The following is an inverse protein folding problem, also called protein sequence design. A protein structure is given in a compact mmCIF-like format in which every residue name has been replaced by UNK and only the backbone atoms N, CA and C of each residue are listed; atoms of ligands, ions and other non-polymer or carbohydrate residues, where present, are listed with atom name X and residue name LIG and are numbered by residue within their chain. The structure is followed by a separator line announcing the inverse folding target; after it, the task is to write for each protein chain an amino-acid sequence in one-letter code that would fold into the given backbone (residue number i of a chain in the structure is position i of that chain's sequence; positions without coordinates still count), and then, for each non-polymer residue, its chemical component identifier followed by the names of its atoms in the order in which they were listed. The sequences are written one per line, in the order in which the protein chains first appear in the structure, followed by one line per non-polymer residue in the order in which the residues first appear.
data_IF_466812835445
#
_entry.id   IF_466812835445
#
_cell.length_a   1.000
_cell.length_b   1.000
_cell.length_c   1.000
_cell.angle_alpha   90.00
_cell.angle_beta   90.00
_cell.angle_gamma   90.00
#
_symmetry.space_group_name_H-M   'P 1'
#
loop_
_entity.id
_entity.type
_entity.pdbx_description
1 polymer ?
#
# COMPACT_ATOMS: atom_id res chain seq x y z
N UNK A 1 22.93 -53.98 -3.06
CA UNK A 1 24.26 -54.23 -2.05
C UNK A 1 24.62 -53.81 -1.19
N UNK A 2 24.75 -53.54 -0.15
CA UNK A 2 25.08 -53.36 0.88
C UNK A 2 26.37 -52.32 0.94
N UNK A 3 27.42 -51.54 1.48
CA UNK A 3 27.95 -51.48 2.45
C UNK A 3 27.53 -49.77 3.55
N UNK A 4 27.44 -50.92 4.36
CA UNK A 4 27.40 -49.72 5.94
C UNK A 4 28.72 -50.17 6.21
N UNK A 5 29.86 -48.70 6.93
CA UNK A 5 30.54 -49.33 8.29
C UNK A 5 30.88 -48.08 8.30
N UNK A 6 30.98 -47.20 9.63
CA UNK A 6 31.40 -47.34 11.15
C UNK A 6 32.89 -45.91 10.66
N UNK A 7 33.03 -45.39 11.44
CA UNK A 7 34.12 -44.94 12.16
C UNK A 7 34.23 -44.05 13.61
N UNK A 8 34.37 -45.01 14.70
CA UNK A 8 34.66 -45.12 16.06
C UNK A 8 35.21 -43.90 16.28
N UNK A 9 34.85 -43.37 17.67
CA UNK A 9 35.32 -42.72 18.40
C UNK A 9 36.66 -42.36 18.90
N UNK A 10 37.26 -41.45 18.65
CA UNK A 10 38.74 -40.81 20.15
C UNK A 10 38.34 -39.46 20.92
N UNK A 11 38.22 -40.03 22.55
CA UNK A 11 38.04 -38.75 23.36
C UNK A 11 39.44 -38.46 23.16
N UNK A 12 39.64 -37.26 23.20
CA UNK A 12 40.60 -36.15 23.88
C UNK A 12 39.99 -35.32 25.09
N UNK A 13 40.72 -35.36 26.48
CA UNK A 13 40.72 -34.44 27.68
C UNK A 13 41.45 -33.19 27.39
N UNK A 14 40.62 -31.97 27.78
CA UNK A 14 41.39 -31.30 28.62
C UNK A 14 41.74 -29.89 28.16
N UNK A 15 41.44 -28.85 28.31
CA UNK A 15 42.09 -27.41 29.06
C UNK A 15 40.81 -26.43 29.28
N UNK A 16 40.08 -26.66 30.31
CA UNK A 16 39.50 -25.52 31.45
C UNK A 16 40.34 -24.12 31.04
N UNK A 17 40.31 -23.20 30.29
CA UNK A 17 40.17 -21.79 30.39
C UNK A 17 39.15 -20.82 30.93
N UNK A 18 39.30 -20.34 31.96
CA UNK A 18 38.40 -19.44 32.69
C UNK A 18 38.22 -18.16 31.92
N UNK A 19 36.53 -18.14 31.42
CA UNK A 19 36.61 -16.82 30.92
C UNK A 19 36.09 -15.69 31.93
N UNK A 20 36.51 -14.51 32.49
CA UNK A 20 36.18 -13.34 33.45
C UNK A 20 35.22 -12.56 32.71
N UNK A 21 34.11 -12.66 33.88
CA UNK A 21 33.36 -11.16 33.71
C UNK A 21 32.09 -10.87 32.93
N UNK A 22 31.05 -11.71 33.38
CA UNK A 22 29.58 -11.09 33.03
C UNK A 22 29.37 -9.62 33.31
N UNK A 23 29.22 -8.94 32.11
CA UNK A 23 28.55 -7.60 32.10
C UNK A 23 27.37 -7.54 32.63
N UNK A 24 26.68 -7.14 33.40
CA UNK A 24 25.78 -6.64 33.57
C UNK A 24 24.81 -6.12 32.66
N UNK A 25 23.73 -7.26 31.69
CA UNK A 25 22.64 -6.55 30.99
C UNK A 25 21.83 -5.51 31.58
N UNK A 26 21.77 -3.85 31.47
CA UNK A 26 21.11 -3.11 31.57
C UNK A 26 19.69 -3.74 30.91
N UNK A 27 18.97 -3.62 32.31
CA UNK A 27 17.48 -3.96 32.21
C UNK A 27 17.06 -2.88 30.95
N UNK A 28 16.63 -3.41 29.84
CA UNK A 28 15.31 -3.07 29.30
C UNK A 28 13.73 -3.03 29.93
N UNK A 29 13.34 -2.07 30.80
CA UNK A 29 12.39 -2.20 31.07
C UNK A 29 11.27 -2.22 30.38
N UNK A 30 10.33 -2.82 30.60
CA UNK A 30 9.10 -3.26 29.20
C UNK A 30 8.09 -2.12 29.17
N UNK A 31 7.82 -1.36 28.32
CA UNK A 31 6.99 -0.32 28.80
C UNK A 31 5.42 -0.42 29.17
N UNK A 32 5.59 0.42 30.31
CA UNK A 32 4.34 0.32 30.94
C UNK A 32 3.26 0.30 30.53
N UNK A 33 1.61 0.49 30.67
CA UNK A 33 0.27 0.47 29.91
C UNK A 33 0.30 1.89 29.51
N UNK A 34 -0.02 2.40 28.09
CA UNK A 34 -0.45 3.56 27.65
C UNK A 34 -1.20 4.01 28.20
N UNK A 35 -1.16 5.02 28.24
CA UNK A 35 -2.08 6.56 29.09
C UNK A 35 -3.24 6.63 28.02
N UNK A 36 -4.43 7.11 28.23
CA UNK A 36 -5.44 7.73 27.47
C UNK A 36 -4.99 8.76 26.92
N UNK A 37 -3.91 9.51 26.85
CA UNK A 37 -3.43 10.42 26.05
C UNK A 37 -2.95 10.18 24.73
N UNK A 38 -2.44 8.55 24.76
CA UNK A 38 -1.63 7.86 23.63
C UNK A 38 -2.56 7.48 22.56
N UNK A 39 -3.61 7.38 22.57
CA UNK A 39 -5.01 6.79 21.50
C UNK A 39 -5.44 8.16 20.62
N UNK A 40 -4.61 9.39 21.48
CA UNK A 40 -5.07 10.53 20.66
C UNK A 40 -3.77 10.59 19.84
N UNK A 41 -2.88 10.39 19.89
CA UNK A 41 -1.24 10.84 19.47
C UNK A 41 -0.96 10.19 17.91
N UNK A 42 -1.65 8.67 17.86
CA UNK A 42 -1.55 7.38 16.50
C UNK A 42 -2.07 8.28 15.28
N UNK A 43 -3.36 8.75 15.91
CA UNK A 43 -4.26 9.02 14.09
C UNK A 43 -3.46 10.75 13.86
N UNK A 44 -3.17 11.56 15.12
CA UNK A 44 -2.38 12.75 14.44
C UNK A 44 -1.39 12.66 13.73
N UNK A 45 -0.24 11.64 14.30
CA UNK A 45 1.28 10.98 13.77
C UNK A 45 0.79 10.82 12.64
N UNK A 46 -0.22 9.75 12.49
CA UNK A 46 -0.71 9.19 10.50
C UNK A 46 -0.90 10.46 9.80
N UNK A 47 -1.70 11.54 10.30
CA UNK A 47 -2.46 12.69 9.60
C UNK A 47 -1.20 13.41 9.24
N UNK A 48 -0.19 13.41 10.17
CA UNK A 48 1.28 14.35 9.94
C UNK A 48 1.61 13.77 9.14
N UNK A 49 2.44 12.43 9.21
CA UNK A 49 2.84 11.74 7.63
C UNK A 49 2.44 11.43 6.56
N UNK A 50 0.89 11.40 6.39
CA UNK A 50 0.02 11.38 5.24
C UNK A 50 0.25 13.29 4.73
N UNK A 51 0.45 13.92 5.49
CA UNK A 51 0.46 15.66 5.05
C UNK A 51 1.75 16.05 4.93
N UNK A 52 2.72 15.29 5.45
CA UNK A 52 4.36 14.89 4.66
C UNK A 52 4.25 14.57 3.38
N UNK A 53 4.32 13.19 2.92
CA UNK A 53 3.96 12.77 1.92
C UNK A 53 2.98 13.29 1.10
N UNK A 54 1.80 13.37 1.20
CA UNK A 54 0.77 13.86 0.07
C UNK A 54 0.81 15.07 -0.19
N UNK A 55 0.96 16.31 0.28
CA UNK A 55 0.74 17.94 -0.04
C UNK A 55 1.47 18.44 -0.73
N UNK A 56 2.81 17.71 -0.81
CA UNK A 56 4.14 18.46 -1.76
C UNK A 56 3.51 18.01 -3.41
N UNK A 57 3.64 16.55 -3.59
CA UNK A 57 2.54 16.09 -4.81
C UNK A 57 1.46 16.80 -5.22
N UNK A 58 0.26 16.99 -4.48
CA UNK A 58 -1.03 17.56 -4.40
C UNK A 58 -0.80 19.19 -4.84
N UNK A 59 -0.39 19.74 -4.29
CA UNK A 59 0.02 21.22 -3.95
C UNK A 59 0.67 21.48 -5.37
N UNK A 60 1.71 20.94 -5.45
CA UNK A 60 2.41 21.53 -6.88
C UNK A 60 1.83 20.84 -7.93
N UNK A 61 1.29 19.74 -8.42
CA UNK A 61 -0.13 19.58 -9.39
C UNK A 61 -0.91 20.97 -9.70
N UNK A 62 -1.64 21.12 -8.21
CA UNK A 62 -3.51 22.18 -8.38
C UNK A 62 -2.71 23.07 -8.45
N UNK A 63 -1.48 23.71 -8.63
CA UNK A 63 -0.59 25.14 -8.84
C UNK A 63 -0.37 24.72 -10.44
N UNK A 64 -0.25 23.90 -11.09
CA UNK A 64 0.39 23.40 -12.55
C UNK A 64 1.67 23.51 -12.04
N UNK A 65 2.41 23.08 -11.75
CA UNK A 65 4.11 23.16 -11.14
C UNK A 65 4.43 21.85 -10.68
N UNK A 66 3.93 20.61 -10.49
CA UNK A 66 4.65 19.47 -10.26
C UNK A 66 5.92 18.82 -11.72
N UNK A 67 5.56 19.48 -12.63
CA UNK A 67 6.82 18.61 -13.56
C UNK A 67 8.03 19.66 -13.74
N UNK A 68 8.06 21.21 -12.82
CA UNK A 68 8.85 22.07 -12.66
C UNK A 68 9.50 22.26 -11.42
N UNK A 69 8.76 21.22 -10.41
CA UNK A 69 9.59 21.44 -8.47
C UNK A 69 9.65 20.01 -8.05
N UNK A 70 9.17 19.03 -8.52
CA UNK A 70 9.22 17.76 -8.75
C UNK A 70 10.59 16.98 -8.94
N UNK A 71 11.48 16.77 -8.19
CA UNK A 71 12.37 15.88 -8.84
C UNK A 71 12.42 14.66 -9.10
N UNK A 72 13.29 14.53 -9.84
CA UNK A 72 13.15 13.10 -11.25
C UNK A 72 14.79 12.22 -10.21
N UNK A 73 14.42 11.67 -9.24
CA UNK A 73 15.39 10.74 -9.16
C UNK A 73 15.30 9.44 -9.77
N UNK A 74 15.98 8.58 -9.93
CA UNK A 74 15.87 7.21 -11.00
C UNK A 74 16.88 6.56 -10.34
N UNK A 75 16.46 4.90 -10.25
CA UNK A 75 17.54 4.09 -10.07
C UNK A 75 19.09 4.45 -10.58
N UNK A 76 19.92 4.03 -10.31
CA UNK A 76 21.49 4.08 -11.31
C UNK A 76 21.47 3.11 -12.44
N UNK A 77 20.55 1.88 -12.14
CA UNK A 77 20.46 1.01 -13.81
C UNK A 77 18.84 1.45 -14.35
N UNK A 78 18.32 2.55 -14.11
CA UNK A 78 17.18 3.24 -14.58
C UNK A 78 17.41 3.09 -16.02
N UNK A 79 16.54 2.72 -16.62
CA UNK A 79 16.56 2.91 -18.13
C UNK A 79 15.59 3.65 -18.12
N UNK A 80 15.39 4.30 -19.56
CA UNK A 80 14.27 5.17 -20.04
C UNK A 80 14.30 6.71 -19.19
N UNK A 81 12.88 7.52 -20.15
CA UNK A 81 13.05 8.99 -19.66
C UNK A 81 12.01 9.06 -18.75
N UNK A 82 11.90 8.70 -17.32
CA UNK A 82 11.08 8.55 -15.91
C UNK A 82 10.54 9.48 -15.51
N UNK A 83 11.27 10.83 -16.63
CA UNK A 83 10.43 11.88 -16.44
C UNK A 83 8.72 11.93 -17.13
N UNK A 84 8.65 11.40 -17.79
CA UNK A 84 7.61 11.13 -18.39
C UNK A 84 6.39 10.26 -17.60
N UNK A 85 6.77 9.77 -16.85
CA UNK A 85 6.04 8.86 -15.79
C UNK A 85 5.69 9.08 -14.72
N UNK A 86 6.75 9.82 -14.04
CA UNK A 86 6.86 9.67 -12.62
C UNK A 86 5.94 10.61 -11.93
N UNK A 87 5.52 11.55 -12.48
CA UNK A 87 4.75 12.53 -12.21
C UNK A 87 3.26 12.09 -12.28
N UNK A 88 2.70 11.23 -12.97
CA UNK A 88 0.93 10.41 -12.96
C UNK A 88 1.96 9.32 -11.73
N UNK A 89 2.66 8.64 -11.61
CA UNK A 89 2.58 7.72 -10.44
C UNK A 89 2.74 8.47 -9.77
N UNK A 90 3.74 9.34 -8.86
CA UNK A 90 3.58 9.81 -7.79
C UNK A 90 1.90 10.36 -6.92
N UNK A 91 1.49 11.43 -7.97
CA UNK A 91 0.03 11.52 -8.07
C UNK A 91 -0.53 10.31 -7.60
N UNK A 92 -0.90 9.33 -8.79
CA UNK A 92 -1.69 8.65 -8.91
C UNK A 92 -1.14 7.65 -7.82
N UNK A 93 -0.41 6.77 -6.92
CA UNK A 93 -0.13 6.11 -5.92
C UNK A 93 -0.77 7.07 -4.95
N UNK A 94 -0.09 8.38 -4.55
CA UNK A 94 -0.61 8.84 -3.73
C UNK A 94 -1.84 8.88 -3.24
N UNK A 95 -2.61 9.43 -4.15
CA UNK A 95 -4.35 9.66 -4.20
C UNK A 95 -4.58 8.25 -3.88
N UNK A 96 -4.27 7.41 -4.05
CA UNK A 96 -4.91 5.58 -4.14
C UNK A 96 -4.53 5.23 -2.65
N UNK A 97 -3.63 5.97 -1.33
CA UNK A 97 -3.20 5.76 -0.36
C UNK A 97 -4.17 6.80 0.22
N UNK A 98 -4.39 8.01 0.06
CA UNK A 98 -5.45 8.40 0.93
C UNK A 98 -7.13 8.69 0.10
N UNK A 99 -7.46 8.19 -0.53
CA UNK A 99 -8.67 8.10 -1.08
C UNK A 99 -9.69 7.92 -0.16
N UNK A 100 -9.77 6.56 0.80
CA UNK A 100 -10.41 6.26 1.64
C UNK A 100 -11.09 7.73 2.55
N UNK A 101 -9.67 8.11 2.88
CA UNK A 101 -9.71 9.62 4.27
C UNK A 101 -10.74 10.96 3.53
N UNK A 102 -10.14 11.10 2.02
CA UNK A 102 -11.29 11.88 1.42
C UNK A 102 -12.83 11.65 1.23
N UNK A 103 -12.94 10.40 1.06
CA UNK A 103 -14.24 9.78 0.80
C UNK A 103 -15.13 10.44 2.20
N UNK A 104 -14.69 9.57 3.11
CA UNK A 104 -15.41 9.53 4.45
C UNK A 104 -16.14 10.49 4.71
N UNK A 105 -17.24 10.40 4.58
CA UNK A 105 -18.61 11.87 4.99
C UNK A 105 -18.54 11.86 6.55
N UNK A 106 -18.29 10.17 7.16
CA UNK A 106 -18.83 10.57 9.10
C UNK A 106 -18.20 11.68 9.00
N UNK A 107 -17.03 12.33 8.73
CA UNK A 107 -16.65 13.41 9.72
C UNK A 107 -16.61 14.98 9.31
N UNK A 108 -18.12 14.51 9.07
CA UNK A 108 -19.17 15.76 8.79
C UNK A 108 -19.93 16.08 10.45
N UNK A 109 -20.21 15.04 11.01
CA UNK A 109 -21.00 15.10 12.71
C UNK A 109 -19.90 14.49 13.28
N UNK A 110 -18.83 14.01 12.95
CA UNK A 110 -18.15 12.62 14.16
C UNK A 110 -17.28 13.67 15.08
N UNK A 111 -16.38 13.12 16.15
CA UNK A 111 -15.47 13.81 16.95
C UNK A 111 -14.67 14.22 16.45
N UNK A 112 -14.22 13.78 15.07
CA UNK A 112 -12.65 14.20 14.20
C UNK A 112 -12.85 15.86 15.00
N UNK A 113 -11.80 16.11 15.20
CA UNK A 113 -10.86 17.39 15.67
C UNK A 113 -10.71 18.41 14.79
N UNK A 114 -11.76 19.75 15.01
CA UNK A 114 -11.74 20.71 14.26
C UNK A 114 -10.25 21.05 13.54
N UNK A 115 -9.24 20.84 13.27
CA UNK A 115 -8.02 20.36 12.87
C UNK A 115 -8.00 19.22 11.64
N UNK A 116 -8.45 18.01 12.01
CA UNK A 116 -8.67 17.72 10.97
C UNK A 116 -9.45 17.74 9.56
N UNK A 117 -10.93 17.92 10.54
CA UNK A 117 -11.90 18.40 9.29
C UNK A 117 -11.51 19.68 8.46
N UNK A 118 -10.82 21.00 9.08
CA UNK A 118 -10.39 21.98 8.03
C UNK A 118 -9.03 21.50 7.61
N UNK A 119 -8.12 20.17 7.87
CA UNK A 119 -7.42 19.75 6.81
C UNK A 119 -7.81 19.27 5.91
N UNK A 120 -8.75 18.13 5.65
CA UNK A 120 -9.70 17.38 5.01
C UNK A 120 -10.11 18.51 3.86
N UNK A 121 -10.73 19.09 4.32
CA UNK A 121 -11.34 20.56 3.42
C UNK A 121 -10.71 21.17 2.41
N UNK A 122 -9.23 21.36 2.61
CA UNK A 122 -8.23 21.87 1.86
C UNK A 122 -7.68 20.89 1.05
N UNK A 123 -7.57 19.60 1.52
CA UNK A 123 -7.12 18.60 0.66
C UNK A 123 -8.11 18.07 -0.61
N UNK A 124 -9.67 18.36 -0.41
CA UNK A 124 -10.50 18.40 -0.82
C UNK A 124 -10.58 19.41 -2.50
N UNK A 125 -10.21 20.34 -1.93
CA UNK A 125 -10.47 21.38 -2.77
C UNK A 125 -9.11 21.27 -4.08
N UNK A 126 -7.66 21.07 -3.32
CA UNK A 126 -6.43 20.96 -3.85
C UNK A 126 -6.54 19.67 -4.34
N UNK A 127 -7.29 18.52 -3.97
CA UNK A 127 -7.32 17.39 -4.84
C UNK A 127 -8.08 17.65 -6.37
N UNK A 128 -9.44 18.31 -6.31
CA UNK A 128 -9.84 18.34 -7.10
C UNK A 128 -8.97 19.30 -8.11
N UNK A 129 -8.41 20.29 -8.21
CA UNK A 129 -7.74 20.88 -8.78
C UNK A 129 -6.31 20.60 -9.48
N UNK A 130 -5.89 19.73 -8.37
CA UNK A 130 -4.84 19.13 -9.08
C UNK A 130 -5.20 17.51 -10.15
N UNK A 131 -6.65 17.07 -9.92
CA UNK A 131 -7.31 16.09 -10.70
C UNK A 131 -7.28 17.00 -12.02
N UNK A 132 -8.19 18.35 -12.36
CA UNK A 132 -7.99 19.21 -13.17
C UNK A 132 -6.72 19.50 -13.79
N UNK A 133 -5.80 19.52 -13.39
CA UNK A 133 -4.24 20.25 -14.33
C UNK A 133 -4.20 18.87 -14.22
N UNK A 134 -3.40 17.33 -13.98
CA UNK A 134 -3.53 16.47 -14.22
C UNK A 134 -3.90 16.29 -15.68
N UNK A 135 -5.82 16.23 -15.53
CA UNK A 135 -6.02 15.58 -16.35
C UNK A 135 -6.60 16.44 -18.53
N UNK A 136 -6.37 18.24 -17.72
CA UNK A 136 -6.24 18.96 -19.08
C UNK A 136 -5.24 18.87 -19.89
N UNK A 137 -5.35 18.69 -21.03
CA UNK A 137 -4.33 18.27 -22.12
C UNK A 137 -3.66 19.86 -22.42
N UNK A 138 -4.24 20.53 -21.62
CA UNK A 138 -3.93 22.32 -22.17
C UNK A 138 -3.01 22.42 -21.18
N UNK A 139 -3.08 21.56 -19.98
CA UNK A 139 -1.96 22.09 -18.71
C UNK A 139 -0.71 21.75 -18.92
N UNK A 140 0.13 22.57 -18.51
CA UNK A 140 1.77 22.03 -18.27
C UNK A 140 2.38 20.87 -18.17
N UNK A 141 1.48 20.32 -16.79
CA UNK A 141 0.96 19.45 -15.82
C UNK A 141 0.34 18.15 -16.44
N UNK A 142 -0.16 18.16 -17.67
CA UNK A 142 -0.61 16.93 -18.31
C UNK A 142 -0.13 15.73 -17.90
N UNK A 143 -0.78 14.81 -17.59
CA UNK A 143 -0.22 13.78 -16.84
C UNK A 143 0.32 12.50 -17.80
N UNK A 144 -0.04 12.76 -19.42
CA UNK A 144 0.23 11.73 -20.14
C UNK A 144 0.33 10.39 -20.48
N UNK A 145 -1.08 10.33 -20.17
CA UNK A 145 -1.55 8.75 -20.05
C UNK A 145 -1.48 7.03 -20.61
N UNK A 146 -1.01 7.63 -21.73
CA UNK A 146 -0.91 6.94 -23.19
C UNK A 146 0.94 6.86 -23.15
N UNK A 147 1.44 7.45 -23.22
CA UNK A 147 3.05 7.95 -23.13
C UNK A 147 3.93 6.81 -23.26
N UNK A 148 3.71 6.11 -22.45
CA UNK A 148 4.61 4.67 -21.95
C UNK A 148 3.93 3.59 -21.67
N UNK A 149 4.03 2.23 -21.82
CA UNK A 149 3.54 1.38 -21.25
C UNK A 149 3.41 1.40 -19.82
N UNK A 150 4.56 1.80 -18.97
CA UNK A 150 4.20 2.29 -17.91
C UNK A 150 3.26 3.04 -17.06
N UNK A 151 2.60 4.11 -18.09
CA UNK A 151 1.49 5.12 -18.03
C UNK A 151 0.00 4.17 -17.35
N UNK A 152 0.08 2.63 -17.74
CA UNK A 152 -0.88 1.53 -18.03
C UNK A 152 -0.76 1.46 -15.82
N UNK A 153 0.20 1.12 -15.69
CA UNK A 153 0.16 0.85 -14.15
C UNK A 153 -0.24 2.03 -13.37
N UNK A 154 0.50 3.10 -13.56
CA UNK A 154 0.32 4.63 -13.20
C UNK A 154 -1.25 5.20 -13.02
N UNK A 155 -1.90 4.88 -14.07
CA UNK A 155 -3.51 5.13 -14.47
C UNK A 155 -4.29 4.05 -13.77
N UNK A 156 -3.64 2.60 -13.79
CA UNK A 156 -4.14 1.69 -12.94
C UNK A 156 -4.83 2.24 -11.17
N UNK A 157 -3.47 2.83 -10.63
CA UNK A 157 -3.49 3.08 -9.61
C UNK A 157 -4.38 4.87 -9.35
N UNK A 158 -4.56 5.35 -10.28
CA UNK A 158 -5.42 6.57 -10.36
C UNK A 158 -6.92 6.15 -10.49
N UNK A 159 -6.73 5.00 -11.04
CA UNK A 159 -8.21 4.43 -11.29
C UNK A 159 -8.58 3.62 -9.97
N UNK A 160 -7.73 3.08 -9.22
CA UNK A 160 -8.38 2.11 -7.97
C UNK A 160 -8.04 3.71 -6.45
N UNK A 161 -7.94 4.47 -6.79
CA UNK A 161 -8.15 5.92 -6.04
C UNK A 161 -10.04 6.26 -6.42
N UNK A 162 -9.88 6.42 -7.97
CA UNK A 162 -11.50 6.68 -8.01
C UNK A 162 -12.54 5.91 -7.37
N UNK A 163 -12.18 4.42 -7.56
CA UNK A 163 -13.04 3.10 -7.25
C UNK A 163 -13.15 3.41 -5.42
N UNK A 164 -11.68 3.60 -4.48
CA UNK A 164 -11.70 4.07 -3.56
C UNK A 164 -12.90 5.44 -2.52
N UNK A 165 -12.81 6.24 -3.57
CA UNK A 165 -13.57 7.50 -3.16
C UNK A 165 -14.66 8.28 -4.58
N UNK A 166 -15.63 7.29 -4.78
CA UNK A 166 -16.41 7.36 -5.50
C UNK A 166 -17.32 8.81 -5.48
N UNK A 167 -17.98 9.39 -4.04
CA UNK A 167 -18.46 10.67 -4.54
C UNK A 167 -17.88 11.40 -4.41
N UNK A 168 -16.01 11.58 -3.77
CA UNK A 168 -15.42 12.65 -3.76
C UNK A 168 -14.03 13.29 -5.24
N UNK A 169 -14.23 11.70 -5.80
CA UNK A 169 -13.46 11.67 -6.69
C UNK A 169 -13.72 11.39 -8.17
N UNK A 170 -15.10 11.03 -7.87
CA UNK A 170 -16.68 10.83 -9.17
C UNK A 170 -17.27 11.98 -9.47
N UNK A 171 -18.38 11.82 -8.37
CA UNK A 171 -20.10 12.54 -8.48
C UNK A 171 -19.72 14.20 -8.07
N UNK A 172 -18.45 14.08 -7.56
CA UNK A 172 -18.34 15.73 -6.67
C UNK A 172 -17.42 16.48 -7.74
N UNK A 173 -16.69 16.21 -9.20
CA UNK A 173 -16.02 16.53 -10.28
C UNK A 173 -16.84 17.40 -10.85
N UNK A 174 -16.29 18.17 -11.41
CA UNK A 174 -16.98 18.89 -12.59
C UNK A 174 -17.08 18.34 -13.47
N UNK A 175 -17.80 18.47 -14.91
CA UNK A 175 -18.36 17.51 -15.82
C UNK A 175 -17.07 17.68 -16.37
N UNK A 176 -16.88 18.54 -17.23
CA UNK A 176 -15.27 18.90 -18.08
C UNK A 176 -14.56 17.63 -17.78
N UNK A 177 -13.84 17.69 -16.20
CA UNK A 177 -13.00 17.26 -15.42
C UNK A 177 -13.45 16.12 -15.56
N UNK A 178 -14.12 15.06 -15.19
CA UNK A 178 -14.98 14.17 -15.48
C UNK A 178 -14.95 13.47 -16.75
N UNK A 179 -15.30 14.09 -17.75
CA UNK A 179 -14.89 13.61 -19.21
C UNK A 179 -13.42 13.51 -19.64
N UNK A 180 -12.69 14.42 -19.43
CA UNK A 180 -11.43 14.48 -19.41
C UNK A 180 -10.59 13.40 -18.79
N UNK A 181 -11.11 12.75 -17.29
CA UNK A 181 -10.32 11.56 -16.51
C UNK A 181 -11.03 10.45 -17.45
N UNK A 182 -12.20 10.57 -18.27
CA UNK A 182 -12.55 9.40 -18.61
C UNK A 182 -11.70 8.94 -20.04
N UNK A 183 -11.40 10.15 -20.80
CA UNK A 183 -10.28 10.41 -22.24
C UNK A 183 -9.26 10.01 -21.76
N UNK A 184 -8.75 9.92 -20.34
CA UNK A 184 -7.19 10.04 -19.97
C UNK A 184 -7.43 9.10 -19.64
N UNK A 185 -8.26 8.09 -19.08
CA UNK A 185 -8.14 6.43 -19.13
C UNK A 185 -7.94 5.72 -19.80
N UNK A 186 -9.46 5.90 -20.85
CA UNK A 186 -9.33 5.33 -22.02
C UNK A 186 -8.11 5.40 -23.31
N UNK A 187 -7.33 6.62 -23.26
CA UNK A 187 -6.19 6.69 -23.71
C UNK A 187 -5.08 5.21 -23.60
N UNK A 188 -5.45 5.06 -21.73
CA UNK A 188 -4.60 3.24 -22.09
C UNK A 188 -4.62 2.22 -22.19
N UNK A 189 -5.90 2.45 -23.44
CA UNK A 189 -6.48 0.94 -24.36
C UNK A 189 -5.55 0.26 -25.12
N UNK A 190 -4.73 1.24 -25.70
CA UNK A 190 -3.46 0.83 -26.51
C UNK A 190 -2.35 0.16 -26.25
N UNK A 191 -1.75 0.24 -24.64
CA UNK A 191 -1.35 -0.07 -24.13
C UNK A 191 -1.24 -1.81 -23.73
N UNK A 192 0.09 -2.64 -24.24
CA UNK A 192 -0.34 -4.04 -23.64
C UNK A 192 -0.21 -3.97 -22.35
N UNK A 193 -1.12 -4.28 -21.86
CA UNK A 193 -0.81 -5.21 -20.68
C UNK A 193 0.12 -6.34 -20.34
N UNK A 194 0.98 -6.93 -19.49
CA UNK A 194 1.57 -8.46 -19.34
C UNK A 194 0.93 -9.29 -18.79
N UNK A 195 0.90 -10.32 -19.26
CA UNK A 195 0.21 -11.81 -18.43
C UNK A 195 0.57 -11.95 -17.09
N UNK A 196 0.72 -10.69 -16.22
CA UNK A 196 1.06 -10.73 -14.68
C UNK A 196 0.14 -9.90 -14.17
N UNK A 197 0.50 -9.18 -13.09
CA UNK A 197 -0.39 -8.43 -12.59
C UNK A 197 -0.65 -6.98 -13.32
N UNK A 198 0.04 -6.51 -14.09
CA UNK A 198 -0.58 -5.66 -15.03
C UNK A 198 -1.95 -5.85 -16.34
N UNK A 199 -2.28 -7.01 -15.45
CA UNK A 199 -3.91 -7.39 -15.98
C UNK A 199 -4.83 -6.90 -15.49
N UNK A 200 -4.88 -6.71 -14.04
CA UNK A 200 -5.14 -5.92 -13.49
C UNK A 200 -5.21 -4.32 -13.04
N UNK A 201 -4.53 -4.05 -13.68
CA UNK A 201 -4.83 -2.65 -14.19
C UNK A 201 -4.92 -1.77 -15.09
N UNK A 202 -5.38 -2.83 -16.21
CA UNK A 202 -5.84 -2.45 -17.79
C UNK A 202 -7.63 -3.07 -16.74
N UNK A 203 -7.86 -3.91 -16.22
CA UNK A 203 -9.03 -4.01 -15.56
C UNK A 203 -9.68 -2.93 -14.32
N UNK A 204 -8.64 -3.05 -13.73
CA UNK A 204 -9.09 -1.22 -12.55
C UNK A 204 -9.54 -0.22 -13.50
N UNK A 205 -9.12 0.12 -14.79
CA UNK A 205 -9.41 1.26 -15.68
C UNK A 205 -10.22 0.79 -16.22
N UNK A 206 -11.16 -0.06 -16.37
CA UNK A 206 -12.01 -0.24 -16.83
C UNK A 206 -13.32 -0.68 -15.76
N UNK A 207 -13.22 -0.73 -14.91
CA UNK A 207 -13.90 -0.72 -13.62
C UNK A 207 -14.11 0.52 -13.07
N UNK A 208 -13.18 1.79 -13.14
CA UNK A 208 -13.36 2.97 -13.09
C UNK A 208 -14.19 3.51 -14.13
N UNK A 209 -14.02 3.18 -15.38
CA UNK A 209 -14.48 3.49 -16.62
C UNK A 209 -16.06 3.24 -15.96
N UNK A 210 -16.56 2.27 -16.05
CA UNK A 210 -18.11 1.81 -15.31
C UNK A 210 -18.77 2.52 -14.20
N UNK A 211 -17.47 2.91 -13.17
CA UNK A 211 -17.98 3.62 -11.86
C UNK A 211 -18.13 5.15 -11.97
N UNK A 212 -17.77 5.96 -13.43
CA UNK A 212 -17.56 7.03 -14.14
C UNK A 212 -18.92 7.13 -15.14
N UNK A 213 -20.08 6.09 -15.19
CA UNK A 213 -20.86 5.86 -16.37
C UNK A 213 -20.45 5.63 -17.82
N UNK A 214 -19.39 5.39 -17.45
CA UNK A 214 -18.56 5.22 -19.21
C UNK A 214 -18.73 3.87 -19.96
N UNK A 215 -18.70 3.81 -21.44
CA UNK A 215 -18.56 2.78 -22.44
C UNK A 215 -17.22 2.40 -21.93
N UNK A 216 -17.39 0.45 -20.85
CA UNK A 216 -16.44 -0.05 -20.60
C UNK A 216 -16.20 -1.36 -21.17
N UNK A 217 -15.13 -2.26 -20.89
CA UNK A 217 -14.77 -3.42 -21.96
C UNK A 217 -14.57 -4.56 -21.01
N UNK A 218 -15.78 -5.43 -20.91
CA UNK A 218 -15.87 -6.38 -19.67
C UNK A 218 -14.92 -7.53 -20.08
N UNK A 219 -14.22 -7.45 -21.20
CA UNK A 219 -13.24 -8.89 -21.93
C UNK A 219 -12.21 -8.35 -20.80
N UNK A 220 -11.57 -7.07 -20.39
CA UNK A 220 -10.08 -6.46 -19.97
C UNK A 220 -10.66 -7.26 -18.70
N UNK A 221 -11.85 -7.13 -17.96
CA UNK A 221 -12.21 -7.61 -16.59
C UNK A 221 -11.94 -9.14 -16.37
N UNK A 222 -12.94 -9.80 -17.69
CA UNK A 222 -12.96 -10.52 -17.25
C UNK A 222 -11.62 -11.67 -17.74
N UNK A 223 -10.83 -11.59 -18.45
CA UNK A 223 -9.70 -12.27 -18.50
C UNK A 223 -8.83 -11.87 -17.48
N UNK A 224 -8.61 -10.74 -17.17
CA UNK A 224 -7.82 -10.23 -16.22
C UNK A 224 -8.21 -11.05 -14.53
N UNK A 225 -9.48 -11.33 -14.15
CA UNK A 225 -9.72 -12.26 -12.80
C UNK A 225 -9.78 -13.37 -13.23
N UNK A 226 -10.26 -14.19 -14.22
CA UNK A 226 -10.08 -15.38 -14.97
C UNK A 226 -8.61 -16.08 -14.63
N UNK A 227 -7.58 -14.94 -14.85
CA UNK A 227 -5.96 -15.58 -15.12
C UNK A 227 -5.65 -15.13 -13.27
N UNK A 228 -6.16 -14.12 -12.59
CA UNK A 228 -5.75 -14.35 -11.16
C UNK A 228 -6.39 -15.61 -9.88
N UNK A 229 -7.58 -16.11 -11.27
CA UNK A 229 -7.88 -17.58 -10.16
C UNK A 229 -7.23 -19.04 -10.79
N UNK A 230 -6.76 -18.62 -11.93
CA UNK A 230 -5.78 -20.01 -12.40
C UNK A 230 -4.46 -19.65 -11.37
N UNK A 231 -4.10 -18.09 -10.93
CA UNK A 231 -2.64 -18.16 -10.57
C UNK A 231 -2.40 -18.08 -9.00
N UNK A 232 -3.64 -18.39 -8.60
CA UNK A 232 -3.80 -18.87 -6.80
C UNK A 232 -2.96 -19.92 -6.66
N UNK A 233 -1.57 -19.86 -5.46
CA UNK A 233 -0.43 -21.00 -5.33
C UNK A 233 -1.20 -21.71 -3.87
N UNK A 234 -2.45 -21.18 -3.18
CA UNK A 234 -2.83 -21.14 -2.19
C UNK A 234 -2.18 -20.29 -0.83
N UNK A 235 -3.18 -20.85 0.75
CA UNK A 235 -2.61 -20.12 1.74
C UNK A 235 -2.95 -18.49 1.59
N UNK A 236 -3.81 -18.13 0.47
CA UNK A 236 -3.83 -16.55 0.21
C UNK A 236 -3.21 -15.96 -0.70
N UNK A 237 -2.21 -16.91 -1.12
CA UNK A 237 -1.21 -16.28 -1.79
C UNK A 237 -1.68 -16.05 -3.63
N UNK A 238 -1.00 -15.36 -4.46
CA UNK A 238 -1.33 -15.05 -5.85
C UNK A 238 0.33 -15.20 -6.40
N UNK A 239 0.33 -15.97 -7.66
CA UNK A 239 1.33 -15.76 -8.57
C UNK A 239 1.39 -14.56 -9.39
N UNK A 240 2.31 -14.11 -9.41
CA UNK A 240 2.39 -12.74 -10.74
C UNK A 240 2.82 -13.25 -11.96
N UNK A 241 1.61 -13.68 -12.47
CA UNK A 241 1.45 -14.71 -13.34
C UNK A 241 1.24 -16.00 -13.18
N UNK A 242 2.37 -16.88 -14.16
CA UNK A 242 2.07 -18.17 -13.85
C UNK A 242 3.29 -18.24 -12.46
N UNK A 243 4.28 -17.94 -12.29
CA UNK A 243 5.50 -18.22 -11.24
C UNK A 243 5.02 -17.44 -10.02
N UNK A 244 5.20 -17.44 -9.00
CA UNK A 244 5.43 -17.53 -7.92
C UNK A 244 6.53 -16.70 -7.48
N UNK A 245 6.40 -15.83 -6.74
CA UNK A 245 7.72 -14.74 -6.40
C UNK A 245 7.52 -14.51 -4.60
N UNK A 246 8.73 -14.92 -4.27
CA UNK A 246 8.84 -14.34 -2.86
C UNK A 246 9.19 -12.39 -2.81
N UNK A 247 8.07 -11.67 -3.10
CA UNK A 247 7.62 -10.74 -3.13
C UNK A 247 6.65 -9.88 -2.52
N UNK A 248 6.31 -8.21 -1.64
CA UNK A 248 5.12 -7.88 -1.47
C UNK A 248 3.89 -7.36 -2.78
N UNK A 249 4.30 -7.78 -3.69
CA UNK A 249 2.92 -7.80 -4.79
C UNK A 249 1.55 -8.25 -4.84
N UNK A 250 1.91 -9.30 -3.81
CA UNK A 250 0.04 -9.75 -3.57
C UNK A 250 -0.11 -8.56 -2.39
N UNK A 251 0.36 -7.68 -1.81
CA UNK A 251 -0.11 -6.98 -1.11
C UNK A 251 0.17 -5.11 -2.19
N UNK A 252 1.09 -5.38 -2.58
CA UNK A 252 1.37 -3.68 -3.37
C UNK A 252 0.13 -3.81 -4.85
N UNK A 253 -0.06 -5.28 -5.21
CA UNK A 253 -1.16 -4.53 -6.72
C UNK A 253 -1.93 -5.60 -6.53
N UNK A 254 -1.88 -7.12 -6.31
CA UNK A 254 -3.02 -8.20 -6.82
C UNK A 254 -4.03 -8.60 -6.09
N UNK A 255 -4.15 -8.31 -4.60
CA UNK A 255 -5.20 -8.39 -3.98
C UNK A 255 -6.05 -7.14 -3.45
N UNK A 256 -5.44 -6.13 -3.79
CA UNK A 256 -6.30 -4.27 -3.54
C UNK A 256 -6.79 -4.44 -4.68
N UNK A 257 -6.10 -4.60 -6.19
CA UNK A 257 -6.82 -4.61 -7.71
C UNK A 257 -8.23 -5.79 -7.41
N UNK A 258 -7.85 -6.60 -7.09
CA UNK A 258 -9.58 -7.69 -6.99
C UNK A 258 -10.07 -7.66 -5.94
N UNK A 259 -9.76 -7.48 -4.78
CA UNK A 259 -11.09 -6.31 -4.19
C UNK A 259 -11.51 -5.47 -4.62
N UNK A 260 -10.40 -4.21 -5.10
CA UNK A 260 -11.53 -2.88 -5.83
C UNK A 260 -12.52 -3.49 -7.00
N UNK A 261 -11.74 -4.13 -7.85
CA UNK A 261 -12.44 -4.35 -9.27
C UNK A 261 -13.58 -5.06 -8.71
N UNK A 262 -13.64 -6.43 -7.97
CA UNK A 262 -14.93 -6.80 -7.45
C UNK A 262 -16.29 -6.29 -7.01
N UNK A 263 -15.48 -5.37 -6.22
CA UNK A 263 -16.67 -4.54 -5.53
C UNK A 263 -17.38 -3.89 -6.15
N UNK A 264 -16.36 -3.42 -7.18
CA UNK A 264 -16.68 -2.32 -8.01
C UNK A 264 -18.31 -2.78 -9.36
N UNK A 265 -17.66 -3.95 -9.97
CA UNK A 265 -18.33 -4.57 -10.95
C UNK A 265 -18.65 -5.79 -10.83
N UNK A 266 -18.06 -6.51 -9.98
CA UNK A 266 -18.42 -8.32 -9.43
C UNK A 266 -19.67 -8.31 -9.68
N UNK A 267 -21.13 -7.67 -9.61
CA UNK A 267 -22.15 -7.94 -10.01
C UNK A 267 -22.98 -7.80 -10.83
N UNK A 268 -21.76 -7.85 -11.92
CA UNK A 268 -22.11 -7.37 -13.33
C UNK A 268 -22.13 -8.69 -13.88
N UNK A 269 -21.34 -9.75 -13.67
CA UNK A 269 -21.54 -11.29 -14.25
C UNK A 269 -21.67 -12.20 -12.65
N UNK A 270 -22.46 -13.16 -13.16
CA UNK A 270 -22.72 -14.09 -11.97
C UNK A 270 -21.23 -15.17 -11.79
N UNK A 271 -20.52 -15.12 -12.71
CA UNK A 271 -19.28 -15.89 -12.57
C UNK A 271 -18.30 -14.65 -11.91
N UNK A 272 -18.19 -13.63 -11.45
CA UNK A 272 -17.65 -12.74 -11.04
C UNK A 272 -17.64 -12.72 -9.78
N UNK A 273 -19.06 -12.35 -9.23
CA UNK A 273 -19.68 -12.80 -8.30
C UNK A 273 -19.51 -13.69 -7.53
N UNK A 274 -20.04 -15.14 -8.09
CA UNK A 274 -19.39 -15.92 -7.18
C UNK A 274 -17.58 -16.18 -7.11
N UNK A 275 -16.82 -14.72 -7.41
CA UNK A 275 -15.34 -15.13 -7.07
C UNK A 275 -14.66 -14.37 -5.81
N UNK A 276 -16.16 -13.74 -5.45
CA UNK A 276 -15.80 -12.41 -3.95
C UNK A 276 -15.24 -12.96 -2.87
N UNK A 277 -16.38 -14.12 -2.64
CA UNK A 277 -16.43 -15.33 -1.36
C UNK A 277 -14.55 -15.36 -1.22
N UNK A 278 -14.12 -16.35 -2.08
CA UNK A 278 -13.04 -16.70 -2.17
C UNK A 278 -11.89 -15.80 -2.39
N UNK A 279 -12.24 -14.57 -2.81
CA UNK A 279 -11.06 -13.05 -2.92
C UNK A 279 -11.26 -12.87 -1.28
N UNK A 280 -12.18 -13.09 -0.92
CA UNK A 280 -12.12 -11.78 0.82
C UNK A 280 -11.70 -13.10 1.39
N UNK A 281 -11.77 -13.71 1.32
CA UNK A 281 -11.05 -15.03 2.53
C UNK A 281 -9.38 -15.03 2.28
N UNK A 282 -9.05 -15.38 1.07
CA UNK A 282 -7.47 -15.04 0.58
C UNK A 282 -7.09 -13.60 1.11
N UNK A 283 -7.46 -13.07 0.60
CA UNK A 283 -7.06 -11.39 1.17
C UNK A 283 -7.12 -10.98 2.66
N UNK A 284 -8.01 -11.82 3.38
CA UNK A 284 -7.98 -11.84 4.97
C UNK A 284 -6.73 -13.00 5.50
N UNK A 285 -6.65 -13.92 4.96
CA UNK A 285 -5.54 -14.58 5.17
C UNK A 285 -4.23 -14.00 5.00
N UNK A 286 -4.33 -13.15 3.81
CA UNK A 286 -2.71 -13.21 3.51
C UNK A 286 -2.41 -11.44 4.52
N UNK A 287 -3.68 -11.13 4.84
CA UNK A 287 -3.80 -9.53 5.68
C UNK A 287 -3.22 -10.38 7.03
N UNK A 288 -3.64 -11.77 7.50
CA UNK A 288 -3.22 -12.23 8.53
C UNK A 288 -1.38 -12.80 8.80
N UNK A 289 -1.18 -13.25 7.68
CA UNK A 289 0.78 -13.26 7.47
C UNK A 289 1.33 -11.75 7.52
N UNK A 290 0.88 -11.39 6.38
CA UNK A 290 1.19 -9.85 6.68
C UNK A 290 1.66 -9.40 8.25
N UNK A 291 0.70 -9.23 9.18
CA UNK A 291 0.82 -8.48 10.66
C UNK A 291 1.97 -9.51 11.06
N UNK A 292 1.83 -10.60 10.67
CA UNK A 292 3.08 -11.57 12.18
C UNK A 292 4.37 -11.59 11.09
N UNK A 293 4.21 -10.63 9.95
CA UNK A 293 5.83 -10.34 8.85
C UNK A 293 6.55 -8.99 9.82
N UNK A 294 5.63 -8.32 10.90
CA UNK A 294 6.07 -7.31 11.35
C UNK A 294 6.51 -7.35 12.58
N UNK A 295 8.24 -7.50 12.38
CA UNK A 295 8.67 -7.68 13.83
C UNK A 295 8.68 -7.06 15.09
N UNK A 296 8.29 -7.35 16.12
CA UNK A 296 8.54 -6.27 17.21
C UNK A 296 8.73 -4.82 17.43
N UNK A 297 9.93 -4.71 16.32
CA UNK A 297 10.60 -3.37 16.45
C UNK A 297 9.69 -2.40 14.81
N UNK A 298 9.03 -2.75 14.32
CA UNK A 298 8.23 -2.37 13.28
C UNK A 298 9.11 -2.82 12.06
N UNK A 299 10.20 -3.16 11.87
CA UNK A 299 10.74 -3.91 10.85
C UNK A 299 10.36 -4.85 10.07
N UNK A 300 10.47 -5.46 8.83
CA UNK A 300 9.88 -6.29 8.39
C UNK A 300 10.88 -7.31 7.26
N UNK A 301 10.70 -8.89 6.77
CA UNK A 301 11.75 -8.86 5.86
C UNK A 301 12.22 -8.14 4.68
N UNK A 302 13.56 -7.79 4.26
CA UNK A 302 13.60 -6.91 3.09
C UNK A 302 13.90 -8.28 2.01
N UNK A 303 12.86 -8.43 0.92
CA UNK A 303 12.97 -9.80 0.09
C UNK A 303 12.23 -9.32 -0.90
N UNK A 304 12.38 -9.27 -2.40
CA UNK A 304 11.66 -9.56 -3.40
C UNK A 304 12.06 -7.94 -3.87
N UNK A 305 11.57 -7.30 -4.94
CA UNK A 305 11.56 -6.28 -5.48
C UNK A 305 10.85 -5.03 -4.80
N UNK A 306 11.26 -3.62 -5.36
CA UNK A 306 10.20 -2.90 -4.81
C UNK A 306 10.46 -2.16 -3.56
N UNK A 307 11.45 -3.03 -2.81
CA UNK A 307 11.63 -2.44 -1.49
C UNK A 307 11.63 -0.72 -1.20
N UNK A 308 11.21 -0.24 -2.19
CA UNK A 308 11.17 1.55 -1.75
C UNK A 308 10.43 1.80 -1.77
N UNK A 309 8.73 1.10 -1.94
CA UNK A 309 7.79 1.48 -1.56
C UNK A 309 7.95 1.78 0.00
N UNK A 310 7.92 1.09 0.55
CA UNK A 310 8.41 1.49 2.50
C UNK A 310 7.16 0.76 3.55
N UNK A 311 6.55 1.52 3.65
CA UNK A 311 5.12 0.90 4.14
C UNK A 311 3.86 0.23 3.58
N UNK A 312 3.92 1.06 2.37
CA UNK A 312 3.44 -0.07 0.62
C UNK A 312 2.98 -1.39 1.20
N UNK A 313 4.15 -1.89 1.40
CA UNK A 313 4.29 -3.36 1.72
C UNK A 313 2.90 -4.35 2.16
N UNK A 314 2.39 -3.10 3.31
CA UNK A 314 0.94 -3.41 3.87
C UNK A 314 -0.21 -2.99 3.18
N UNK A 315 -0.31 -2.52 2.36
CA UNK A 315 -1.10 -1.96 1.72
C UNK A 315 -2.60 -2.98 1.88
N UNK A 316 -2.30 -3.78 1.67
CA UNK A 316 -3.16 -5.32 2.15
C UNK A 316 -3.91 -5.62 3.18
N UNK A 317 -2.94 -4.87 4.23
CA UNK A 317 -3.51 -5.37 5.67
C UNK A 317 -4.27 -4.36 5.88
N UNK A 318 -3.70 -2.78 5.32
CA UNK A 318 -4.68 -1.49 6.01
C UNK A 318 -5.46 -1.68 4.98
N UNK A 319 -5.79 -2.51 4.03
CA UNK A 319 -7.57 -2.09 3.17
C UNK A 319 -8.15 -3.37 3.96
N UNK A 320 -7.74 -4.36 4.80
CA UNK A 320 -8.08 -5.25 5.15
C UNK A 320 -8.58 -4.93 6.66
N UNK A 321 -8.33 -4.09 6.92
CA UNK A 321 -8.54 -3.56 8.33
C UNK A 321 -9.75 -2.05 7.96
N UNK A 322 -9.46 -1.55 6.87
CA UNK A 322 -10.28 -0.59 6.22
C UNK A 322 -11.52 -1.04 6.07
N UNK A 323 -11.99 -2.21 5.97
CA UNK A 323 -13.00 -3.63 4.94
C UNK A 323 -13.87 -3.93 6.59
N UNK A 324 -13.05 -3.87 7.69
CA UNK A 324 -13.29 -4.51 8.45
C UNK A 324 -13.62 -6.04 8.65
N UNK A 325 -12.22 -5.94 8.04
CA UNK A 325 -12.10 -7.74 6.90
C UNK A 325 -11.26 -8.73 7.67
N UNK A 326 -10.51 -8.51 8.68
CA UNK A 326 -9.87 -8.88 9.94
C UNK A 326 -9.82 -10.37 10.24
N UNK A 327 -8.93 -10.98 10.32
CA UNK A 327 -9.16 -12.34 10.84
C UNK A 327 -9.74 -12.23 12.20
N UNK A 328 -10.70 -13.00 12.72
CA UNK A 328 -11.01 -12.80 14.47
C UNK A 328 -9.91 -13.29 15.00
N UNK A 329 -9.06 -13.04 15.45
CA UNK A 329 -7.95 -13.84 16.29
C UNK A 329 -7.20 -12.52 16.34
N UNK A 330 -7.33 -11.19 14.89
CA UNK A 330 -6.29 -10.14 15.30
C UNK A 330 -7.24 -8.86 15.27
N UNK A 331 -7.13 -8.33 16.18
CA UNK A 331 -7.90 -6.84 17.04
C UNK A 331 -7.00 -5.69 16.16
N UNK A 332 -8.48 -5.01 15.67
CA UNK A 332 -7.89 -3.83 14.78
C UNK A 332 -6.97 -2.51 15.07
N UNK A 333 -6.64 -2.74 16.87
CA UNK A 333 -6.04 -2.22 17.49
C UNK A 333 -4.19 -2.61 17.36
N UNK A 334 -4.30 -3.72 16.90
CA UNK A 334 -3.18 -5.11 17.05
C UNK A 334 -2.72 -4.12 16.01
N UNK A 335 -2.71 -3.95 14.42
CA UNK A 335 -2.74 -3.47 13.06
C UNK A 335 -2.57 -2.29 13.32
N UNK A 336 -3.50 -1.70 14.31
CA UNK A 336 -2.82 0.01 14.04
C UNK A 336 -0.74 0.09 14.65
N UNK A 337 -1.33 -0.49 15.84
CA UNK A 337 0.13 -0.80 16.50
C UNK A 337 1.26 -0.67 15.53
N UNK A 338 0.89 -2.03 14.98
CA UNK A 338 1.72 -3.04 13.55
C UNK A 338 2.43 -1.68 13.08
N UNK A 339 1.66 -0.83 12.03
CA UNK A 339 1.75 -0.51 11.07
C UNK A 339 2.32 0.91 11.36
N UNK A 340 1.90 1.44 12.85
CA UNK A 340 2.61 2.55 12.89
C UNK A 340 3.80 2.47 13.49
N UNK A 341 4.68 1.34 13.83
CA UNK A 341 5.52 1.00 14.25
C UNK A 341 6.45 1.15 13.07
N UNK A 342 5.96 0.61 12.01
CA UNK A 342 6.29 0.42 10.15
C UNK A 342 6.44 1.98 9.78
N UNK A 343 5.94 2.91 10.38
CA UNK A 343 5.31 4.32 9.79
C UNK A 343 6.86 5.09 10.43
N UNK A 344 6.97 4.61 11.69
CA UNK A 344 8.02 5.53 12.25
C UNK A 344 9.19 4.79 11.36
N UNK A 345 9.43 3.24 11.22
CA UNK A 345 11.14 2.83 10.51
C UNK A 345 11.27 2.95 9.54
N UNK A 346 10.13 3.46 8.57
CA UNK A 346 10.33 3.86 7.13
C UNK A 346 9.83 5.40 6.34
N UNK A 347 9.37 6.08 6.98
CA UNK A 347 9.04 7.28 6.93
C UNK A 347 10.07 8.38 8.09
N UNK A 348 10.30 8.15 9.30
CA UNK A 348 11.25 8.93 10.18
C UNK A 348 12.58 9.13 9.77
N UNK A 349 13.12 8.14 9.38
CA UNK A 349 14.85 7.86 9.19
C UNK A 349 15.15 9.17 8.55
N UNK A 350 16.73 9.62 8.86
CA UNK A 350 17.14 11.15 8.40
C UNK A 350 17.51 10.84 6.47
N UNK A 351 16.63 11.75 5.81
CA UNK A 351 17.17 11.03 4.30
C UNK A 351 16.12 10.89 3.66
N UNK A 352 15.11 10.27 4.32
CA UNK A 352 13.55 9.98 3.98
C UNK A 352 13.28 10.91 3.13
N UNK A 353 13.20 11.79 3.13
CA UNK A 353 13.02 13.18 2.02
C UNK A 353 13.83 13.78 2.24
N UNK A 354 14.04 15.01 0.59
CA UNK A 354 15.02 16.02 0.80
C UNK A 354 14.39 17.14 1.70
N UNK A 355 15.22 18.06 1.02
CA UNK A 355 15.04 20.11 2.14
C UNK A 355 14.16 20.59 1.58
N UNK A 356 12.90 19.82 0.36
CA UNK A 356 12.35 20.76 -0.26
C UNK A 356 10.56 19.63 0.32
N UNK A 357 10.80 18.40 0.74
CA UNK A 357 10.09 17.20 1.25
C UNK A 357 9.81 16.56 0.54
N UNK A 358 10.56 16.67 -0.43
CA UNK A 358 10.01 15.27 -1.51
C UNK A 358 10.57 14.10 -1.46
N UNK A 359 10.16 12.82 -1.35
CA UNK A 359 10.56 11.57 -1.02
C UNK A 359 11.62 10.85 -1.51
N UNK A 360 12.91 10.23 -1.57
CA UNK A 360 14.01 9.79 -1.95
C UNK A 360 14.15 8.54 -1.74
N UNK A 361 14.96 7.87 -2.61
CA UNK A 361 14.64 6.51 -3.23
C UNK A 361 15.27 5.46 -1.91
N UNK A 362 14.85 4.72 -1.03
CA UNK A 362 15.29 3.78 0.39
C UNK A 362 14.00 2.93 0.98
N UNK A 363 14.40 2.23 1.71
CA UNK A 363 13.63 1.96 2.69
C UNK A 363 13.57 2.56 4.26
N UNK A 364 14.80 2.82 4.34
CA UNK A 364 14.91 3.53 5.48
C UNK A 364 16.12 4.92 5.67
N UNK A 365 15.90 5.88 5.42
CA UNK A 365 16.42 7.33 4.72
C UNK A 365 16.71 6.59 3.25
N UNK A 366 17.88 7.58 2.50
CA UNK A 366 18.04 7.96 1.13
C UNK A 366 18.97 6.39 0.38
N UNK A 367 18.74 5.58 0.20
CA UNK A 367 19.25 4.01 -0.21
C UNK A 367 19.23 3.34 -2.09
N UNK A 368 19.51 4.83 -3.03
CA UNK A 368 19.64 4.75 -4.33
C UNK A 368 19.73 3.04 -4.68
N UNK A 369 20.34 2.38 -4.68
CA UNK A 369 20.66 0.80 -4.83
C UNK A 369 19.73 -0.08 -4.61
N UNK A 370 18.56 0.38 -3.60
CA UNK A 370 17.98 -0.61 -3.77
C UNK A 370 16.42 -0.14 -4.73
N UNK A 371 16.80 0.64 -5.82
CA UNK A 371 15.49 1.05 -6.79
C UNK A 371 16.06 0.40 -8.16
N UNK A 372 15.33 -1.00 -7.91
CA UNK A 372 15.50 -1.12 -9.68
C UNK A 372 15.09 -0.04 -10.95
N UNK A 373 15.63 -0.64 -12.11
CA UNK A 373 15.34 0.26 -12.85
C UNK A 373 14.24 0.84 -13.11
N UNK A 374 13.10 0.24 -12.91
CA UNK A 374 11.73 0.94 -13.39
C UNK A 374 11.49 1.88 -11.97
N UNK A 375 12.35 2.03 -10.88
CA UNK A 375 12.20 2.92 -9.56
C UNK A 375 12.33 4.11 -9.72
N UNK A 376 11.45 4.84 -9.60
CA UNK A 376 11.75 6.70 -9.61
C UNK A 376 11.14 7.12 -8.41
N UNK A 377 11.66 8.61 -8.42
CA UNK A 377 10.67 9.43 -7.55
C UNK A 377 9.51 9.12 -7.35
N UNK A 378 8.37 8.94 -8.61
CA UNK A 378 6.99 8.83 -7.89
C UNK A 378 6.77 7.31 -7.65
N UNK A 379 7.59 6.35 -7.57
CA UNK A 379 7.06 5.21 -7.25
C UNK A 379 7.09 4.92 -6.25
N UNK A 380 8.17 5.93 -4.84
CA UNK A 380 7.93 5.57 -3.80
C UNK A 380 6.95 6.41 -3.25
N UNK A 381 5.65 6.98 -3.79
CA UNK A 381 4.27 7.42 -3.41
C UNK A 381 3.13 6.25 -2.77
N UNK A 382 3.69 4.93 -3.48
CA UNK A 382 3.03 3.74 -2.89
C UNK A 382 2.92 3.69 -1.37
N UNK A 383 4.09 4.14 -0.62
CA UNK A 383 3.97 4.43 0.60
C UNK A 383 2.86 4.87 1.13
N UNK A 384 1.64 5.28 0.78
CA UNK A 384 0.71 6.44 1.13
C UNK A 384 -0.27 5.43 1.23
N UNK A 385 -0.17 3.66 0.88
CA UNK A 385 -1.62 3.19 1.22
C UNK A 385 -1.34 2.52 1.89
N UNK A 386 -0.14 2.99 2.92
CA UNK A 386 -0.37 2.63 4.65
C UNK A 386 -1.11 3.37 5.36
N UNK A 387 -1.78 4.56 4.78
CA UNK A 387 -2.95 5.57 5.50
C UNK A 387 -3.65 4.99 4.91
N UNK A 388 -4.54 3.90 4.56
CA UNK A 388 -5.81 3.92 4.21
C UNK A 388 -6.99 3.65 5.55
N UNK A 389 -6.39 2.94 6.78
CA UNK A 389 -7.23 3.36 7.72
C UNK A 389 -7.39 5.07 7.99
N UNK A 390 -6.62 5.61 7.63
CA UNK A 390 -7.33 6.87 8.42
C UNK A 390 -8.86 7.57 7.44
N UNK A 391 -9.26 6.72 6.41
CA UNK A 391 -10.78 6.34 5.80
C UNK A 391 -11.80 6.03 6.98
N UNK A 392 -11.47 5.62 8.18
CA UNK A 392 -12.34 4.76 8.96
C UNK A 392 -12.19 6.26 9.97
N UNK A 393 -13.64 6.34 10.81
CA UNK A 393 -13.64 7.05 12.07
C UNK A 393 -13.00 7.43 13.20
N UNK A 394 -12.95 8.37 13.52
CA UNK A 394 -11.98 8.46 14.54
C UNK A 394 -12.20 7.58 16.01
N UNK A 395 -13.80 7.36 16.04
CA UNK A 395 -14.60 6.76 17.15
C UNK A 395 -14.31 4.87 16.68
N UNK A 396 -13.95 4.76 15.51
CA UNK A 396 -13.86 3.27 15.04
C UNK A 396 -12.61 2.44 15.99
N UNK A 397 -13.16 1.17 16.52
CA UNK A 397 -12.07 0.80 17.23
C UNK A 397 -10.51 0.60 16.80
N UNK A 398 -10.50 0.73 15.74
CA UNK A 398 -8.90 0.81 15.21
C UNK A 398 -8.44 1.88 15.99
N UNK A 399 -8.86 3.06 16.23
CA UNK A 399 -8.30 4.39 16.42
C UNK A 399 -8.65 4.43 17.89
N UNK A 400 -9.76 4.45 18.34
CA UNK A 400 -10.31 4.45 19.82
C UNK A 400 -10.08 3.60 20.27
N UNK A 401 -9.58 2.21 20.18
CA UNK A 401 -8.98 1.39 21.33
C UNK A 401 -7.91 1.33 22.08
N UNK A 402 -7.49 1.01 23.14
CA UNK A 402 -6.14 1.10 23.68
C UNK A 402 -4.85 0.07 22.61
N UNK A 403 -3.74 0.74 23.20
CA UNK A 403 -2.64 0.51 22.35
C UNK A 403 -2.39 -1.31 22.55
N UNK A 404 -2.37 -1.95 21.97
CA UNK A 404 -2.12 -3.45 21.74
C UNK A 404 -1.01 -4.43 21.01
N UNK A 405 -0.09 -5.08 21.69
CA UNK A 405 0.99 -5.80 21.28
C UNK A 405 0.19 -6.63 20.08
N UNK A 406 1.18 -6.54 18.86
CA UNK A 406 0.99 -7.88 17.60
C UNK A 406 1.39 -9.11 17.92
N UNK A 407 1.57 -9.60 16.86
CA UNK A 407 1.49 -11.29 16.85
C UNK A 407 2.97 -11.38 17.04
N UNK A 408 3.73 -10.85 16.91
CA UNK A 408 5.51 -10.86 16.68
C UNK A 408 5.81 -10.22 18.12
N UNK A 409 5.33 -8.95 18.45
CA UNK A 409 5.31 -8.71 19.92
C UNK A 409 5.14 -9.62 21.23
N UNK A 410 3.81 -10.41 21.26
CA UNK A 410 3.28 -11.61 21.74
C UNK A 410 4.12 -12.46 21.87
N UNK A 411 4.65 -12.94 21.23
CA UNK A 411 5.19 -14.12 20.82
C UNK A 411 7.28 -14.38 21.12
N UNK A 412 7.50 -13.26 20.87
CA UNK A 412 8.83 -12.88 21.29
C UNK A 412 9.08 -12.14 22.59
N UNK A 413 8.55 -11.94 23.31
CA UNK A 413 8.05 -11.60 24.70
C UNK A 413 7.62 -12.85 25.67
N UNK A 414 6.94 -14.28 24.65
CA UNK A 414 6.66 -15.43 25.85
C UNK A 414 5.39 -15.54 25.78
N UNK A 415 4.55 -14.90 25.26
CA UNK A 415 3.42 -14.90 25.99
C UNK A 415 2.91 -16.30 24.70
N UNK A 416 1.64 -17.15 25.00
CA UNK A 416 1.14 -18.30 24.86
C UNK A 416 0.11 -17.76 23.82
N UNK A 417 0.51 -18.34 22.53
CA UNK A 417 -0.72 -18.07 21.36
C UNK A 417 -1.12 -19.26 20.56
N UNK A 418 -2.14 -19.45 19.84
CA UNK A 418 -2.79 -20.34 19.35
C UNK A 418 -1.63 -19.83 17.76
N UNK A 419 -1.53 -21.31 16.89
CA UNK A 419 -0.48 -22.03 16.48
C UNK A 419 -1.29 -21.28 15.22
N UNK A 420 -0.51 -20.54 14.68
CA UNK A 420 -1.21 -20.59 12.95
C UNK A 420 -0.73 -21.58 11.61
N UNK A 421 -2.05 -21.45 10.92
CA UNK A 421 -2.71 -22.72 10.01
C UNK A 421 -2.60 -22.10 8.54
N UNK A 422 -2.28 -23.00 7.53
CA UNK A 422 -2.96 -22.26 6.10
C UNK A 422 -4.22 -22.44 6.19
N UNK A 423 -4.71 -21.83 4.94
CA UNK A 423 -6.34 -22.08 4.57
C UNK A 423 -6.58 -22.75 3.30
N UNK A 424 -7.42 -23.75 3.32
CA UNK A 424 -7.54 -24.65 2.31
C UNK A 424 -8.95 -23.74 1.34
N UNK A 425 -8.56 -23.61 0.64
CA UNK A 425 -9.97 -22.42 -0.37
C UNK A 425 -9.41 -22.61 -1.44
#
# INVERSE_FOLDING_TARGET
MLRRDLIKSTIATGLATAFPGRAAASGMTAPGPASASDISNDRSFWLEQMHRVAHPVLSALSQRRLRTTMPVEKSREGAGNRGLTTHLEAFARTLAGIAPWLENGGLEHGPATANERELRTGYLEIVRQAIAAGVDPKSPDYLQFGATSQTLVDAGFFSLAVLRAPQQLNAKLDSTVRAQLADALRATRPLQAHANNWLLFAAGIEAALFALGQPWERTRVDYALREHMQWYVGDGAYGDGPHFHWDYYNSFVIQPFLLAILESVGNQEEAWKAMIPAVNARASRYAHILERLIAPDGSYPVIGRSIPYRGGAFQLLADVALRHALPEDIAPEQVRCALSAVLHRTLEPPGTFDKAGWLQIGLAGHQPNLGEGYISTGSLYLCSTAFLPLGLPPEDRFWSAQDASWSAQKLWRGDDMISDHAIDI
#
